data_IF_749567012639
#
_entry.id   IF_749567012639
#
_cell.length_a   1.000
_cell.length_b   1.000
_cell.length_c   1.000
_cell.angle_alpha   90.00
_cell.angle_beta   90.00
_cell.angle_gamma   90.00
#
_symmetry.space_group_name_H-M   'P 1'
#
loop_
_entity.id
_entity.type
_entity.pdbx_description
1 polymer ?
#
# COMPACT_ATOMS: atom_id res chain seq x y z
N UNK A 1 -18.16 -14.47 -6.90
CA UNK A 1 -17.47 -13.62 -6.24
C UNK A 1 -16.05 -13.89 -6.18
N UNK A 2 -14.84 -13.19 -6.97
CA UNK A 2 -13.58 -13.34 -7.16
C UNK A 2 -12.68 -13.50 -5.45
N UNK A 3 -13.32 -12.83 -4.50
CA UNK A 3 -12.85 -13.03 -3.24
C UNK A 3 -13.85 -13.81 -2.45
N UNK A 4 -13.89 -14.74 -1.51
CA UNK A 4 -14.32 -15.53 -0.60
C UNK A 4 -14.31 -14.71 0.50
N UNK A 5 -13.24 -14.03 0.96
CA UNK A 5 -13.06 -13.66 2.48
C UNK A 5 -14.30 -12.39 2.52
N UNK A 6 -15.03 -12.04 3.50
CA UNK A 6 -15.75 -11.00 3.90
C UNK A 6 -14.95 -9.83 4.23
N UNK A 7 -13.82 -9.82 5.04
CA UNK A 7 -12.59 -9.09 4.68
C UNK A 7 -10.98 -9.83 4.95
N UNK A 8 -10.04 -8.80 4.24
CA UNK A 8 -8.84 -9.08 4.04
C UNK A 8 -8.01 -7.81 4.91
N UNK A 9 -7.37 -7.99 5.55
CA UNK A 9 -5.92 -7.59 6.25
C UNK A 9 -5.04 -8.67 6.31
N UNK A 10 -3.74 -7.86 5.55
CA UNK A 10 -2.35 -8.09 5.58
C UNK A 10 -1.19 -7.26 5.17
N UNK A 11 -0.42 -7.79 6.27
CA UNK A 11 0.95 -7.17 6.43
C UNK A 11 1.29 -7.29 5.37
N UNK A 12 2.74 -6.54 4.91
CA UNK A 12 3.18 -6.39 3.60
C UNK A 12 5.02 -5.79 3.97
N UNK A 13 5.74 -6.58 4.09
CA UNK A 13 7.07 -6.19 4.10
C UNK A 13 7.97 -6.07 2.45
N UNK A 14 8.05 -5.10 2.38
CA UNK A 14 8.73 -4.68 1.03
C UNK A 14 10.39 -4.84 1.29
N UNK A 15 11.17 -5.02 0.21
CA UNK A 15 12.18 -4.53 0.03
C UNK A 15 13.14 -3.81 0.63
N UNK A 16 13.05 -2.75 0.67
CA UNK A 16 13.22 -1.80 1.46
C UNK A 16 13.02 -1.74 3.38
N UNK A 17 12.75 -2.85 3.78
CA UNK A 17 12.13 -3.11 5.18
C UNK A 17 10.89 -2.29 5.64
N UNK A 18 10.27 -1.41 4.95
CA UNK A 18 9.53 -0.83 5.31
C UNK A 18 8.34 -1.90 5.48
N UNK A 19 7.67 -1.53 6.41
CA UNK A 19 6.21 -2.51 6.38
C UNK A 19 4.66 -1.51 5.93
N UNK A 20 3.89 -2.23 4.79
CA UNK A 20 2.60 -1.41 4.73
C UNK A 20 1.77 -2.10 5.18
N UNK A 21 0.53 -1.97 5.55
CA UNK A 21 -0.46 -2.83 5.95
C UNK A 21 -1.66 -2.09 4.81
N UNK A 22 -2.64 -3.11 4.26
CA UNK A 22 -3.22 -2.94 3.39
C UNK A 22 -4.72 -3.96 4.23
N UNK A 23 -5.95 -3.21 4.26
CA UNK A 23 -7.07 -3.82 4.29
C UNK A 23 -8.06 -3.46 3.64
N UNK A 24 -8.72 -4.74 2.70
CA UNK A 24 -9.91 -4.63 2.21
C UNK A 24 -10.95 -5.69 2.64
N UNK A 25 -11.94 -4.65 2.37
CA UNK A 25 -13.63 -4.75 2.95
C UNK A 25 -14.88 -4.79 2.05
N UNK A 26 -14.83 -5.74 1.25
CA UNK A 26 -16.01 -5.76 0.04
C UNK A 26 -17.17 -5.60 0.51
N UNK A 27 -17.73 -6.40 1.57
CA UNK A 27 -19.02 -6.77 2.29
C UNK A 27 -19.82 -5.97 2.72
N UNK A 28 -19.78 -4.44 2.93
CA UNK A 28 -19.90 -3.14 3.05
C UNK A 28 -19.12 -1.93 2.79
N UNK A 29 -19.65 -0.99 3.66
CA UNK A 29 -19.53 0.53 3.22
C UNK A 29 -19.00 0.93 4.86
N UNK A 30 -17.65 1.22 4.84
CA UNK A 30 -17.30 2.98 6.14
C UNK A 30 -18.04 3.67 6.22
N UNK A 31 -18.57 3.21 7.68
CA UNK A 31 -19.55 4.20 8.53
C UNK A 31 -18.62 5.28 8.54
N UNK A 32 -17.51 5.04 9.29
CA UNK A 32 -16.95 6.28 9.83
C UNK A 32 -16.28 7.39 8.67
N UNK A 33 -16.68 9.02 9.33
CA UNK A 33 -15.49 9.59 8.33
C UNK A 33 -14.53 11.03 9.32
N UNK A 34 -13.66 11.08 8.97
CA UNK A 34 -13.31 10.50 7.57
C UNK A 34 -12.91 8.95 7.88
N UNK A 35 -12.59 8.31 6.36
CA UNK A 35 -12.41 7.14 6.05
C UNK A 35 -10.29 6.77 6.83
N UNK A 36 -10.27 5.67 6.86
CA UNK A 36 -8.92 5.50 7.43
C UNK A 36 -8.22 5.97 6.29
N UNK A 37 -8.64 6.02 5.17
CA UNK A 37 -7.34 6.43 4.36
C UNK A 37 -5.95 5.45 3.14
N UNK A 38 -5.48 6.61 2.84
CA UNK A 38 -3.97 6.00 2.71
C UNK A 38 -2.97 7.15 3.41
N UNK A 39 -2.15 6.17 4.03
CA UNK A 39 -1.29 6.90 4.86
C UNK A 39 -0.15 6.10 4.37
N UNK A 40 0.73 7.20 4.92
CA UNK A 40 2.87 7.00 4.70
C UNK A 40 3.51 7.60 5.98
N UNK A 41 4.11 6.87 6.69
CA UNK A 41 4.90 7.51 7.37
C UNK A 41 6.48 7.36 7.36
N UNK A 42 6.94 8.50 7.09
CA UNK A 42 7.82 8.83 6.37
C UNK A 42 8.87 9.41 8.01
N UNK A 43 10.43 9.75 7.64
CA UNK A 43 11.55 9.85 8.74
C UNK A 43 11.10 11.61 8.67
N UNK A 44 10.83 12.17 8.05
CA UNK A 44 10.50 13.51 7.74
C UNK A 44 8.85 14.16 8.16
N UNK A 45 8.15 13.34 8.50
CA UNK A 45 6.65 13.68 8.29
C UNK A 45 5.48 12.61 7.66
N UNK A 46 4.45 13.04 7.62
CA UNK A 46 3.41 12.09 6.83
C UNK A 46 2.55 12.65 6.22
N UNK A 47 2.39 11.62 4.88
CA UNK A 47 1.59 11.67 3.72
C UNK A 47 -0.01 10.79 4.24
N UNK A 48 -1.23 11.93 3.94
CA UNK A 48 -2.55 11.15 4.17
C UNK A 48 -3.27 11.76 2.98
N UNK A 49 -3.97 10.88 2.35
CA UNK A 49 -5.20 10.74 1.68
C UNK A 49 -6.31 10.41 1.82
N UNK A 50 -7.08 10.94 1.91
CA UNK A 50 -8.67 10.90 2.82
C UNK A 50 -9.00 9.86 2.04
N UNK A 51 -9.82 10.22 0.33
CA UNK A 51 -10.17 9.37 -0.48
C UNK A 51 -9.66 9.48 -1.79
N UNK A 52 -9.76 8.72 -2.74
CA UNK A 52 -8.99 8.94 -4.39
C UNK A 52 -10.22 9.95 -4.91
N UNK A 53 -11.35 10.48 -4.06
CA UNK A 53 -11.71 12.08 -4.82
C UNK A 53 -11.56 13.00 -4.39
N UNK A 54 -10.87 13.35 -3.35
CA UNK A 54 -10.78 14.51 -2.50
C UNK A 54 -10.34 15.44 -3.28
N UNK A 55 -9.28 15.07 -3.89
CA UNK A 55 -8.92 16.58 -4.99
C UNK A 55 -7.71 17.31 -4.26
N UNK A 56 -7.09 16.37 -2.82
CA UNK A 56 -6.20 17.03 -2.01
C UNK A 56 -5.61 15.94 -1.66
N UNK A 57 -4.14 16.20 -1.35
CA UNK A 57 -3.29 15.04 -0.79
C UNK A 57 -2.42 16.17 0.70
N UNK A 58 -2.93 15.45 1.60
CA UNK A 58 -2.10 16.31 2.54
C UNK A 58 -0.60 15.52 3.24
N UNK A 59 0.09 16.52 3.57
CA UNK A 59 1.53 16.42 4.12
C UNK A 59 1.73 17.14 4.95
N UNK A 60 2.41 16.39 6.06
CA UNK A 60 2.26 17.16 6.96
C UNK A 60 3.99 16.45 8.04
N UNK A 61 4.71 17.89 8.50
CA UNK A 61 6.04 17.65 8.65
C UNK A 61 6.48 17.62 10.20
N UNK A 62 7.45 16.63 10.39
CA UNK A 62 7.52 16.78 12.21
C UNK A 62 8.11 18.33 12.66
N UNK A 63 8.21 19.41 12.12
CA UNK A 63 8.18 20.60 12.82
C UNK A 63 7.06 21.16 12.62
N UNK A 64 5.89 20.82 12.51
CA UNK A 64 4.82 20.64 12.57
C UNK A 64 3.71 21.77 11.86
N UNK A 65 4.68 22.18 10.56
CA UNK A 65 3.95 22.62 9.46
C UNK A 65 3.73 21.97 8.34
N UNK A 66 2.63 22.20 7.45
CA UNK A 66 1.54 21.44 6.79
C UNK A 66 1.46 21.53 5.42
N UNK A 67 1.38 21.39 4.58
CA UNK A 67 0.89 21.48 3.08
C UNK A 67 -0.25 20.35 2.42
N UNK A 68 -0.85 21.45 1.51
CA UNK A 68 -1.91 20.66 0.45
C UNK A 68 -1.65 20.31 -0.70
N UNK A 69 -1.41 19.25 -1.63
CA UNK A 69 -0.96 19.43 -2.98
C UNK A 69 -2.79 19.20 -3.67
N UNK A 70 -3.05 19.72 -4.47
CA UNK A 70 -4.10 20.04 -5.22
C UNK A 70 -4.25 18.71 -5.84
N UNK A 71 -5.03 17.98 -6.60
CA UNK A 71 -4.87 17.39 -7.66
C UNK A 71 -6.35 17.32 -8.39
N UNK A 72 -6.38 16.61 -9.64
CA UNK A 72 -7.72 16.55 -10.34
C UNK A 72 -8.45 14.87 -10.59
N UNK A 73 -9.67 14.76 -9.34
CA UNK A 73 -9.43 13.43 -9.49
C UNK A 73 -9.99 12.27 -10.73
N UNK A 74 -9.83 11.30 -10.68
CA UNK A 74 -11.10 10.63 -11.72
C UNK A 74 -9.84 11.33 -12.99
N UNK A 75 -8.49 11.25 -12.89
CA UNK A 75 -7.77 11.41 -14.20
C UNK A 75 -6.82 10.40 -14.98
N UNK A 76 -7.34 8.62 -13.95
CA UNK A 76 -6.64 7.89 -13.60
C UNK A 76 -6.35 7.04 -15.35
N UNK A 77 -7.68 6.60 -15.75
CA UNK A 77 -7.31 6.31 -17.18
C UNK A 77 -7.50 7.62 -18.42
N UNK A 78 -7.54 8.35 -18.00
CA UNK A 78 -6.60 9.82 -18.91
C UNK A 78 -5.84 9.31 -19.31
N UNK A 79 -4.71 9.26 -17.96
CA UNK A 79 -3.21 9.66 -17.87
C UNK A 79 -2.82 8.72 -18.50
N UNK A 80 -2.98 7.26 -18.57
CA UNK A 80 -2.89 6.09 -18.44
C UNK A 80 -2.72 6.07 -20.65
N UNK A 81 -4.09 6.47 -20.80
CA UNK A 81 -4.32 6.74 -22.35
C UNK A 81 -2.98 7.56 -22.84
N UNK A 82 -3.15 9.40 -22.18
CA UNK A 82 -2.08 9.88 -22.75
C UNK A 82 -0.54 9.25 -22.52
N UNK A 83 -0.18 8.41 -21.65
CA UNK A 83 1.21 7.85 -21.35
C UNK A 83 1.61 6.77 -22.41
N UNK A 84 0.35 6.39 -22.67
CA UNK A 84 0.17 5.11 -24.31
C UNK A 84 0.45 5.70 -25.51
N UNK A 85 -0.12 6.59 -25.86
CA UNK A 85 0.09 7.46 -26.39
C UNK A 85 1.21 8.42 -26.73
N UNK A 86 1.94 8.97 -25.59
CA UNK A 86 3.55 9.63 -25.81
C UNK A 86 4.59 8.44 -25.90
N UNK A 87 4.04 7.28 -25.47
CA UNK A 87 4.91 6.58 -25.62
C UNK A 87 5.02 5.53 -27.01
N UNK A 88 4.18 5.33 -27.75
CA UNK A 88 3.85 5.12 -29.12
C UNK A 88 4.55 6.27 -30.17
N UNK A 89 4.79 7.99 -29.65
CA UNK A 89 5.09 8.58 -30.28
C UNK A 89 7.07 9.09 -29.91
N UNK A 90 7.15 8.09 -28.96
CA UNK A 90 8.84 8.16 -28.21
C UNK A 90 9.19 9.21 -27.83
N UNK A 91 7.83 9.92 -26.97
CA UNK A 91 8.27 10.93 -25.75
C UNK A 91 8.47 10.58 -24.44
N UNK A 92 7.58 9.64 -24.27
CA UNK A 92 7.89 9.20 -22.70
C UNK A 92 7.92 7.36 -22.75
N UNK A 93 8.55 6.97 -21.85
CA UNK A 93 8.60 5.43 -21.61
C UNK A 93 6.92 4.73 -21.16
N UNK A 94 6.64 3.82 -21.12
CA UNK A 94 5.51 3.35 -20.80
C UNK A 94 5.85 2.98 -19.41
N UNK A 95 4.55 3.88 -18.55
CA UNK A 95 4.44 3.79 -17.72
C UNK A 95 4.27 2.51 -16.46
N UNK A 96 3.03 1.59 -16.86
CA UNK A 96 2.82 0.13 -16.69
C UNK A 96 2.45 -0.85 -18.05
N UNK A 97 3.68 -1.34 -17.53
CA UNK A 97 4.21 -2.62 -18.84
C UNK A 97 3.20 -3.50 -17.83
N UNK A 98 3.35 -4.57 -18.74
CA UNK A 98 2.67 -5.85 -18.58
C UNK A 98 2.87 -6.92 -17.86
N UNK A 99 4.17 -6.82 -17.34
CA UNK A 99 5.31 -7.30 -16.11
C UNK A 99 4.92 -6.61 -14.80
N UNK A 100 4.73 -5.47 -14.70
CA UNK A 100 4.37 -4.37 -13.59
C UNK A 100 2.64 -5.08 -13.53
N UNK A 101 2.22 -4.92 -14.26
CA UNK A 101 0.58 -5.23 -13.87
C UNK A 101 0.26 -6.79 -13.67
N UNK A 102 1.25 -7.75 -14.15
CA UNK A 102 1.26 -9.19 -13.55
C UNK A 102 1.82 -9.25 -12.22
N UNK A 103 2.97 -8.65 -11.83
CA UNK A 103 3.06 -8.16 -10.25
C UNK A 103 2.42 -7.79 -9.46
N UNK A 104 1.20 -7.25 -9.50
CA UNK A 104 0.08 -7.01 -8.82
C UNK A 104 -1.08 -7.40 -8.80
N UNK A 105 -0.77 -8.32 -9.46
CA UNK A 105 -1.99 -9.80 -9.92
C UNK A 105 -1.28 -10.99 -9.11
N UNK A 106 -0.52 -11.04 -8.86
CA UNK A 106 0.35 -12.02 -8.21
C UNK A 106 0.29 -11.81 -6.91
N UNK A 107 0.53 -10.30 -6.42
CA UNK A 107 0.27 -10.02 -5.12
C UNK A 107 -0.85 -10.32 -4.53
N UNK A 108 -1.87 -10.18 -5.37
CA UNK A 108 -3.21 -10.48 -4.86
C UNK A 108 -3.49 -12.25 -4.87
N UNK A 109 -2.72 -12.93 -5.68
CA UNK A 109 -2.72 -14.46 -5.18
C UNK A 109 -2.16 -14.59 -4.22
N UNK A 110 -0.69 -14.02 -3.93
CA UNK A 110 -0.06 -14.29 -3.10
C UNK A 110 -1.06 -14.35 -1.48
N UNK A 111 -1.42 -13.19 -1.52
CA UNK A 111 -2.36 -12.77 -0.03
C UNK A 111 -3.16 -13.53 0.16
N UNK A 112 -3.83 -13.85 -0.81
CA UNK A 112 -5.25 -15.17 -0.92
C UNK A 112 -4.54 -16.45 -0.95
N UNK A 113 -3.05 -16.96 -0.65
CA UNK A 113 -2.13 -17.97 -0.38
C UNK A 113 -2.20 -17.62 1.11
N UNK A 114 -1.57 -16.48 1.32
CA UNK A 114 -1.39 -16.31 2.56
C UNK A 114 -2.21 -17.01 3.68
N UNK A 115 -4.03 -16.36 3.18
CA UNK A 115 -4.41 -16.45 4.10
C UNK A 115 -5.16 -17.98 4.02
N UNK A 116 -4.82 -18.91 3.23
CA UNK A 116 -5.38 -20.20 2.94
C UNK A 116 -4.55 -20.96 3.47
N UNK A 117 -3.18 -20.94 3.76
CA UNK A 117 -1.97 -21.43 4.50
C UNK A 117 -1.58 -21.26 5.45
N UNK A 118 -2.10 -19.91 6.40
CA UNK A 118 -1.88 -19.92 7.07
C UNK A 118 -0.09 -19.12 7.81
N UNK A 119 0.21 -18.89 6.60
CA UNK A 119 1.80 -18.99 6.85
C UNK A 119 2.19 -17.66 5.78
N UNK A 120 3.44 -16.71 6.16
CA UNK A 120 4.03 -15.64 5.63
C UNK A 120 3.82 -16.35 3.80
N UNK A 121 4.14 -15.68 2.77
CA UNK A 121 4.09 -15.64 1.05
C UNK A 121 5.22 -15.08 1.50
N UNK A 122 6.54 -15.61 0.65
CA UNK A 122 7.16 -14.40 -0.02
C UNK A 122 7.06 -14.26 -1.70
N UNK A 123 6.55 -12.60 -2.00
CA UNK A 123 6.32 -12.47 -2.96
C UNK A 123 7.40 -12.27 -4.55
N UNK A 124 8.81 -11.71 -3.93
CA UNK A 124 10.32 -11.81 -5.05
C UNK A 124 10.84 -12.91 -4.78
N UNK A 125 11.69 -13.20 -5.42
CA UNK A 125 12.44 -14.30 -6.25
C UNK A 125 14.40 -13.56 -5.87
N UNK A 126 14.63 -14.63 -5.31
CA UNK A 126 14.83 -15.87 -4.88
C UNK A 126 14.17 -15.73 -3.34
N UNK A 127 13.02 -16.48 -2.85
CA UNK A 127 12.74 -16.33 -1.22
C UNK A 127 13.74 -15.92 -0.29
N UNK A 128 13.54 -15.35 0.67
CA UNK A 128 14.78 -15.34 1.86
C UNK A 128 15.02 -16.45 3.09
N UNK A 129 16.57 -17.12 3.17
CA UNK A 129 16.49 -18.17 3.43
C UNK A 129 15.85 -17.83 5.18
N UNK A 130 14.90 -18.69 5.05
CA UNK A 130 14.37 -19.15 6.68
C UNK A 130 15.34 -18.91 7.69
N UNK A 131 15.76 -17.86 8.05
CA UNK A 131 16.40 -17.69 9.55
C UNK A 131 15.80 -16.37 10.58
N UNK A 132 14.29 -16.89 10.28
CA UNK A 132 13.44 -15.76 11.53
C UNK A 132 13.55 -16.64 12.78
N UNK A 133 14.76 -16.18 13.46
CA UNK A 133 14.85 -16.83 14.77
C UNK A 133 14.20 -15.41 15.17
N UNK A 134 12.95 -15.83 15.92
CA UNK A 134 12.47 -14.88 16.81
C UNK A 134 13.10 -15.05 18.27
N UNK A 135 13.89 -14.01 17.95
CA UNK A 135 14.69 -13.36 19.67
C UNK A 135 13.49 -13.72 20.46
N UNK A 136 13.32 -14.00 21.30
CA UNK A 136 12.38 -13.89 22.50
C UNK A 136 13.25 -12.77 23.26
N UNK A 137 12.25 -11.51 22.73
CA UNK A 137 13.06 -10.38 23.80
C UNK A 137 12.10 -9.72 25.24
N UNK A 138 13.71 -10.55 25.97
CA UNK A 138 13.24 -10.50 27.33
C UNK A 138 12.37 -9.33 27.55
N UNK A 139 11.35 -9.26 28.05
CA UNK A 139 10.49 -8.04 28.57
C UNK A 139 10.77 -7.00 29.54
N UNK A 140 11.81 -6.06 29.27
CA UNK A 140 12.32 -4.89 29.82
C UNK A 140 11.02 -4.23 30.08
N UNK A 141 10.25 -4.30 31.08
CA UNK A 141 8.63 -3.42 31.17
C UNK A 141 9.69 -2.13 31.52
N UNK A 142 10.01 -1.32 31.36
CA UNK A 142 10.00 0.55 31.62
C UNK A 142 8.62 1.20 31.29
N UNK A 143 7.91 1.18 32.62
CA UNK A 143 6.99 1.98 32.31
C UNK A 143 6.33 3.07 31.75
N UNK A 144 5.48 3.19 30.93
CA UNK A 144 5.06 4.20 29.93
C UNK A 144 5.09 5.36 30.73
N UNK A 145 5.63 6.79 30.44
CA UNK A 145 5.21 7.96 31.61
C UNK A 145 3.30 8.15 30.51
N UNK A 146 2.85 8.58 31.04
CA UNK A 146 1.28 8.83 30.88
C UNK A 146 0.98 10.58 30.52
#
# INVERSE_FOLDING_TARGET
DYNPYFSINSNILFESGVIGQYTYFPSGIETQKPPVGFRIYGTNGQIYLEDKSSGIINVFYNDGSSEQIKYTPERGFYNELLNFYNTLNGSEEISVTPEIEYGDVKMVFDILESISSKNVVYVDSPSPVKNIDLEETQETTSPYIQ
#
